data_IF_515594089263
#
_entry.id   IF_515594089263
#
_cell.length_a   1.000
_cell.length_b   1.000
_cell.length_c   1.000
_cell.angle_alpha   90.00
_cell.angle_beta   90.00
_cell.angle_gamma   90.00
#
_symmetry.space_group_name_H-M   'P 1'
#
loop_
_entity.id
_entity.type
_entity.pdbx_description
1 polymer ?
#
# COMPACT_ATOMS: atom_id res chain seq x y z
N UNK A 1 -66.79 41.55 10.36
CA UNK A 1 -67.61 42.38 9.12
C UNK A 1 -67.88 41.87 7.90
N UNK A 2 -68.81 41.19 8.40
CA UNK A 2 -70.56 41.29 7.42
C UNK A 2 -70.61 41.67 5.81
N UNK A 3 -70.78 41.39 5.37
CA UNK A 3 -72.93 40.82 5.39
C UNK A 3 -72.98 40.13 3.70
N UNK A 4 -73.61 38.64 3.77
CA UNK A 4 -75.23 39.38 4.32
C UNK A 4 -75.61 39.34 2.33
N UNK A 5 -76.50 39.35 2.08
CA UNK A 5 -77.90 38.97 1.42
C UNK A 5 -77.87 38.68 0.33
N UNK A 6 -78.96 38.26 -0.06
CA UNK A 6 -80.32 37.89 -0.45
C UNK A 6 -80.40 36.67 -1.52
N UNK A 7 -81.13 35.87 -2.17
CA UNK A 7 -82.30 35.44 -2.10
C UNK A 7 -83.37 35.98 -3.21
N UNK A 8 -83.88 35.18 -4.31
CA UNK A 8 -84.79 35.03 -4.80
C UNK A 8 -84.88 34.26 -5.85
N UNK A 9 -85.49 33.28 -6.00
CA UNK A 9 -86.87 32.63 -6.31
C UNK A 9 -87.38 32.82 -8.07
N UNK A 10 -87.37 31.72 -8.27
CA UNK A 10 -89.06 31.29 -8.97
C UNK A 10 -88.47 29.81 -10.18
N UNK A 11 -89.12 28.84 -9.54
CA UNK A 11 -90.32 28.40 -10.04
C UNK A 11 -90.52 27.91 -11.36
N UNK A 12 -90.37 27.03 -12.18
CA UNK A 12 -91.18 27.09 -13.23
C UNK A 12 -90.66 26.27 -14.19
N UNK A 13 -90.23 24.71 -13.88
CA UNK A 13 -89.81 23.76 -15.25
C UNK A 13 -89.39 22.41 -14.71
N UNK A 14 -90.49 21.64 -12.90
CA UNK A 14 -90.34 20.29 -12.78
C UNK A 14 -91.16 19.44 -13.91
N UNK A 15 -92.06 20.24 -14.94
CA UNK A 15 -92.79 19.14 -15.84
C UNK A 15 -91.69 18.59 -16.54
N UNK A 16 -90.84 19.57 -17.39
CA UNK A 16 -90.23 19.34 -18.94
C UNK A 16 -89.04 18.38 -18.73
N UNK A 17 -88.71 17.92 -17.45
CA UNK A 17 -87.45 17.43 -16.74
C UNK A 17 -87.67 15.80 -16.47
N UNK A 18 -89.18 15.02 -16.28
CA UNK A 18 -89.87 14.10 -15.91
C UNK A 18 -89.61 13.46 -17.37
N UNK A 19 -90.31 13.85 -18.33
CA UNK A 19 -90.62 13.79 -19.95
C UNK A 19 -89.56 13.09 -20.50
N UNK A 20 -88.53 13.55 -20.85
CA UNK A 20 -87.20 13.69 -21.31
C UNK A 20 -85.87 12.88 -20.60
N UNK A 21 -86.86 12.32 -19.51
CA UNK A 21 -85.95 11.10 -18.27
C UNK A 21 -86.33 9.79 -18.64
N UNK A 22 -87.80 9.55 -18.55
CA UNK A 22 -88.54 8.80 -19.18
C UNK A 22 -88.03 8.58 -20.68
N UNK A 23 -87.77 9.00 -21.27
CA UNK A 23 -87.41 8.68 -22.69
C UNK A 23 -85.80 8.09 -23.20
N UNK A 24 -85.54 8.96 -22.09
CA UNK A 24 -84.05 8.50 -22.32
C UNK A 24 -84.05 7.29 -21.18
N UNK A 25 -84.46 6.75 -20.42
CA UNK A 25 -83.98 5.63 -19.60
C UNK A 25 -84.88 4.55 -21.13
N UNK A 26 -86.46 4.38 -21.50
CA UNK A 26 -86.36 3.66 -22.47
C UNK A 26 -85.77 3.35 -23.76
N UNK A 27 -84.85 4.70 -24.04
CA UNK A 27 -84.10 4.37 -25.47
C UNK A 27 -82.66 3.60 -24.80
N UNK A 28 -82.31 4.09 -23.29
CA UNK A 28 -81.15 2.98 -22.69
C UNK A 28 -81.57 2.11 -22.55
N UNK A 29 -82.89 0.94 -22.26
CA UNK A 29 -83.34 0.13 -22.12
C UNK A 29 -83.39 -0.54 -23.16
N UNK A 30 -84.06 -0.14 -24.11
CA UNK A 30 -84.06 -0.77 -25.44
C UNK A 30 -82.82 -0.89 -26.60
N UNK A 31 -81.77 -0.23 -26.01
CA UNK A 31 -80.25 -0.65 -26.84
C UNK A 31 -79.69 -1.27 -25.72
N UNK A 32 -80.11 -1.74 -24.61
CA UNK A 32 -79.42 -2.41 -24.20
C UNK A 32 -80.05 -4.32 -24.21
N UNK A 33 -81.35 -4.44 -24.79
CA UNK A 33 -82.29 -5.49 -24.91
C UNK A 33 -81.43 -5.86 -26.58
N UNK A 34 -81.26 -4.89 -26.79
CA UNK A 34 -80.89 -5.11 -28.73
C UNK A 34 -79.28 -5.34 -29.00
N UNK A 35 -78.43 -5.27 -27.99
CA UNK A 35 -77.20 -5.55 -27.68
C UNK A 35 -77.05 -6.99 -27.00
N UNK A 36 -77.65 -7.50 -26.44
CA UNK A 36 -77.87 -8.97 -26.01
C UNK A 36 -78.32 -9.80 -27.03
N UNK A 37 -78.85 -9.25 -28.26
CA UNK A 37 -79.29 -10.31 -29.06
C UNK A 37 -78.39 -10.25 -30.31
N UNK A 38 -77.67 -9.48 -30.23
CA UNK A 38 -76.76 -8.88 -31.90
C UNK A 38 -75.32 -8.74 -30.87
N UNK A 39 -74.34 -10.27 -30.54
CA UNK A 39 -73.18 -9.74 -29.72
C UNK A 39 -72.21 -8.99 -31.04
N UNK A 40 -71.50 -7.88 -31.13
CA UNK A 40 -70.72 -6.85 -32.14
C UNK A 40 -69.59 -8.06 -31.90
N UNK A 41 -69.68 -9.01 -33.49
CA UNK A 41 -68.40 -9.38 -33.77
C UNK A 41 -67.03 -8.21 -33.75
N UNK A 42 -66.61 -8.41 -32.89
CA UNK A 42 -65.38 -7.60 -32.72
C UNK A 42 -64.35 -8.24 -33.67
N UNK A 43 -63.71 -7.06 -34.30
CA UNK A 43 -62.82 -6.98 -35.51
C UNK A 43 -61.40 -8.50 -35.23
N UNK A 44 -61.11 -9.40 -35.72
CA UNK A 44 -60.04 -9.80 -34.78
C UNK A 44 -58.98 -8.53 -35.31
N UNK A 45 -57.99 -7.93 -34.07
CA UNK A 45 -57.46 -7.45 -34.04
C UNK A 45 -56.00 -7.78 -34.91
N UNK A 46 -55.61 -7.44 -36.20
CA UNK A 46 -54.38 -8.06 -36.82
C UNK A 46 -53.34 -8.34 -35.50
N UNK A 47 -52.96 -9.47 -35.65
CA UNK A 47 -52.11 -10.14 -34.75
C UNK A 47 -50.52 -9.02 -35.51
N UNK A 48 -50.55 -8.16 -35.03
CA UNK A 48 -48.95 -7.28 -35.09
C UNK A 48 -48.08 -8.28 -35.64
N UNK A 49 -47.45 -8.32 -36.70
CA UNK A 49 -46.20 -9.51 -37.06
C UNK A 49 -45.06 -9.27 -35.74
N UNK A 50 -45.40 -10.50 -34.80
CA UNK A 50 -44.17 -10.44 -33.55
C UNK A 50 -42.76 -10.29 -35.00
N UNK A 51 -42.19 -8.92 -34.44
CA UNK A 51 -40.84 -8.54 -34.37
C UNK A 51 -39.69 -9.27 -33.59
N UNK A 52 -39.56 -9.81 -34.60
CA UNK A 52 -38.35 -11.29 -34.36
C UNK A 52 -37.06 -9.75 -34.05
N UNK A 53 -36.81 -10.10 -33.01
CA UNK A 53 -35.60 -8.86 -32.68
C UNK A 53 -34.25 -9.59 -33.78
N UNK A 54 -33.22 -9.05 -34.10
CA UNK A 54 -31.93 -9.28 -34.76
C UNK A 54 -31.01 -9.16 -33.43
N UNK A 55 -30.54 -10.22 -33.20
CA UNK A 55 -29.47 -9.74 -32.27
C UNK A 55 -28.06 -10.44 -32.30
N UNK A 56 -27.00 -10.40 -32.25
CA UNK A 56 -25.47 -11.08 -32.14
C UNK A 56 -25.55 -11.54 -30.39
N UNK A 57 -24.80 -12.64 -30.60
CA UNK A 57 -24.58 -13.53 -29.97
C UNK A 57 -23.19 -13.68 -29.57
N UNK A 58 -22.42 -13.79 -28.01
CA UNK A 58 -21.01 -14.63 -27.88
C UNK A 58 -21.42 -15.41 -26.72
N UNK A 59 -20.58 -16.37 -26.67
CA UNK A 59 -20.07 -17.60 -25.61
C UNK A 59 -19.78 -17.10 -24.53
N UNK A 60 -20.03 -17.56 -23.42
CA UNK A 60 -19.02 -17.33 -22.03
C UNK A 60 -18.10 -17.57 -22.35
N UNK A 61 -16.68 -17.71 -22.13
CA UNK A 61 -15.76 -17.79 -22.49
C UNK A 61 -14.54 -18.03 -21.46
N UNK A 62 -13.81 -18.91 -21.23
CA UNK A 62 -12.99 -18.99 -19.72
C UNK A 62 -12.00 -17.94 -20.52
N UNK A 63 -12.00 -16.61 -19.74
CA UNK A 63 -10.20 -16.20 -19.56
C UNK A 63 -9.58 -16.15 -18.52
N UNK A 64 -8.45 -15.85 -18.64
CA UNK A 64 -7.57 -16.02 -17.72
C UNK A 64 -7.74 -13.80 -17.12
N UNK A 65 -8.17 -13.96 -16.22
CA UNK A 65 -8.21 -12.61 -15.07
C UNK A 65 -7.63 -12.30 -13.84
N UNK A 66 -6.85 -11.25 -14.53
CA UNK A 66 -5.08 -10.57 -13.85
C UNK A 66 -5.84 -8.96 -13.70
N UNK A 67 -6.14 -8.74 -12.66
CA UNK A 67 -6.60 -7.36 -12.66
C UNK A 67 -5.69 -6.67 -11.04
N UNK A 68 -4.70 -5.99 -11.56
CA UNK A 68 -3.54 -5.68 -10.73
C UNK A 68 -4.32 -4.41 -9.68
N UNK A 69 -4.01 -4.54 -8.54
CA UNK A 69 -4.46 -4.19 -7.74
C UNK A 69 -2.89 -2.81 -7.32
N UNK A 70 -4.17 -1.61 -6.53
CA UNK A 70 -3.36 -0.38 -7.08
C UNK A 70 -3.08 0.00 -5.35
N UNK A 71 -1.96 0.12 -5.20
CA UNK A 71 -1.75 1.11 -3.71
C UNK A 71 -0.51 2.17 -3.57
N UNK A 72 -1.07 3.13 -2.79
CA UNK A 72 -0.45 4.97 -2.77
C UNK A 72 0.53 3.85 -1.67
N UNK A 73 2.00 3.86 -2.16
CA UNK A 73 3.01 3.18 -1.65
C UNK A 73 4.01 4.30 -1.23
N UNK A 74 5.00 4.27 -0.22
CA UNK A 74 6.26 5.25 -0.01
C UNK A 74 7.60 4.45 -0.12
N UNK A 75 8.61 5.06 -0.17
CA UNK A 75 9.65 4.40 -0.22
C UNK A 75 10.61 5.16 1.33
N UNK A 76 11.13 3.93 1.51
CA UNK A 76 11.92 4.16 3.10
C UNK A 76 13.25 4.07 2.90
N UNK A 77 14.18 4.59 3.56
CA UNK A 77 15.40 3.82 3.40
C UNK A 77 15.16 2.77 4.84
N UNK A 78 16.32 1.78 4.00
CA UNK A 78 16.94 0.58 4.96
C UNK A 78 17.63 1.18 6.52
N UNK A 79 18.47 2.24 6.58
CA UNK A 79 18.81 2.69 7.71
C UNK A 79 19.18 3.96 7.14
N UNK A 80 19.10 4.85 8.00
CA UNK A 80 19.26 6.64 8.15
C UNK A 80 20.30 6.75 9.54
N UNK A 81 21.30 7.17 9.37
CA UNK A 81 21.95 7.71 10.42
C UNK A 81 22.58 9.08 10.57
N UNK A 82 22.55 9.98 11.41
CA UNK A 82 23.05 11.06 11.42
C UNK A 82 24.52 11.11 12.17
N UNK A 83 25.74 11.56 11.41
CA UNK A 83 27.15 11.35 11.62
C UNK A 83 27.53 12.52 12.64
N UNK A 84 26.81 12.04 13.75
CA UNK A 84 27.49 12.92 14.71
C UNK A 84 29.17 12.78 15.31
N UNK A 85 29.61 14.01 15.74
CA UNK A 85 30.94 13.83 15.92
C UNK A 85 30.69 13.57 17.80
N UNK A 86 31.68 12.71 18.06
CA UNK A 86 31.75 12.02 19.58
C UNK A 86 32.82 12.76 20.22
N UNK A 87 33.53 13.34 19.25
CA UNK A 87 34.34 14.53 20.40
C UNK A 87 34.56 15.84 19.87
N UNK A 88 34.59 16.60 20.61
CA UNK A 88 34.83 18.60 20.05
C UNK A 88 36.31 18.17 19.16
N UNK A 89 36.06 19.45 18.31
CA UNK A 89 37.74 19.78 17.28
C UNK A 89 36.89 20.95 16.30
N UNK A 90 37.96 21.10 15.83
CA UNK A 90 38.05 21.59 14.37
C UNK A 90 38.07 20.69 13.55
N UNK A 91 37.30 20.81 12.40
CA UNK A 91 37.66 20.04 11.00
C UNK A 91 38.85 20.05 10.13
N UNK A 92 39.73 19.15 10.26
CA UNK A 92 41.57 19.39 9.74
C UNK A 92 40.84 19.02 7.99
N UNK A 93 40.38 17.89 8.19
CA UNK A 93 40.06 17.45 6.58
C UNK A 93 38.86 16.66 6.34
N UNK A 94 38.68 17.05 4.87
CA UNK A 94 37.09 16.06 4.66
C UNK A 94 37.21 14.99 3.86
N UNK A 95 37.00 13.80 3.90
CA UNK A 95 37.65 13.19 3.01
C UNK A 95 36.11 12.49 1.88
N UNK A 96 35.49 12.94 1.45
CA UNK A 96 34.24 12.55 0.83
C UNK A 96 33.85 13.66 0.23
N UNK A 97 33.02 13.71 -0.85
CA UNK A 97 31.98 14.25 -1.73
C UNK A 97 30.30 14.53 -1.39
N UNK A 98 29.60 14.99 -1.51
CA UNK A 98 28.15 15.28 -1.01
C UNK A 98 27.74 14.27 -2.30
N UNK A 99 26.62 13.46 -1.94
CA UNK A 99 26.43 12.40 -2.68
C UNK A 99 27.14 11.01 -2.78
N UNK A 100 28.65 11.18 -2.65
CA UNK A 100 29.20 9.35 -2.49
C UNK A 100 28.60 8.43 -2.03
N UNK A 101 28.64 7.35 -2.23
CA UNK A 101 28.46 5.98 -1.77
C UNK A 101 30.02 6.27 -0.80
N UNK A 102 29.33 5.96 0.26
CA UNK A 102 30.46 5.14 1.26
C UNK A 102 30.33 3.70 1.99
N UNK A 103 31.33 3.07 2.63
CA UNK A 103 31.23 1.84 2.92
C UNK A 103 31.45 2.03 4.62
N UNK A 104 30.79 0.91 5.20
CA UNK A 104 30.89 1.01 6.89
C UNK A 104 32.26 0.88 7.27
N UNK A 105 32.83 2.00 7.82
CA UNK A 105 34.07 2.09 8.67
C UNK A 105 34.89 2.84 7.78
N UNK A 106 34.42 3.76 6.60
CA UNK A 106 35.18 4.58 5.61
C UNK A 106 35.01 6.33 6.32
N UNK A 107 36.63 6.85 6.54
CA UNK A 107 36.53 7.99 7.03
C UNK A 107 36.17 9.00 6.35
N UNK A 108 35.49 9.64 7.04
CA UNK A 108 34.46 10.60 6.85
C UNK A 108 35.26 11.99 7.04
N UNK A 109 35.22 12.32 8.09
CA UNK A 109 36.58 13.92 8.87
C UNK A 109 37.23 13.50 9.90
N UNK A 110 38.20 13.87 9.70
CA UNK A 110 39.90 14.23 10.34
C UNK A 110 39.28 15.27 11.16
N UNK A 111 39.30 15.41 12.60
CA UNK A 111 39.48 16.20 13.22
C UNK A 111 41.01 16.92 13.67
N UNK A 112 40.90 17.99 14.25
CA UNK A 112 42.50 18.14 14.84
C UNK A 112 42.35 17.75 16.15
N UNK A 113 43.39 16.32 16.07
CA UNK A 113 43.93 15.66 16.95
C UNK A 113 44.77 15.76 18.28
N UNK A 114 45.82 17.05 17.86
CA UNK A 114 46.86 16.97 18.65
C UNK A 114 46.63 17.09 20.12
N UNK A 115 45.59 17.64 20.53
CA UNK A 115 45.23 17.84 21.77
C UNK A 115 44.59 16.40 22.67
N UNK A 116 44.08 15.83 21.71
CA UNK A 116 44.31 13.81 22.09
C UNK A 116 45.60 13.34 21.85
N UNK A 117 45.89 13.64 21.02
CA UNK A 117 47.68 13.05 21.15
C UNK A 117 48.12 13.13 22.54
N UNK A 118 48.25 14.80 22.88
CA UNK A 118 48.71 14.83 24.32
C UNK A 118 48.51 14.88 25.71
N UNK A 119 47.13 14.30 25.39
CA UNK A 119 46.49 13.76 26.79
C UNK A 119 46.60 12.22 26.71
N UNK A 120 46.71 11.69 25.47
CA UNK A 120 46.78 10.19 25.75
C UNK A 120 48.34 10.00 25.62
N UNK A 121 49.30 10.52 25.27
CA UNK A 121 50.76 10.93 25.97
C UNK A 121 50.84 11.10 27.55
N UNK A 122 50.29 11.89 27.72
CA UNK A 122 50.40 12.21 29.20
C UNK A 122 49.95 11.24 30.04
N UNK A 123 48.69 10.34 29.94
CA UNK A 123 48.23 9.69 30.54
C UNK A 123 48.97 8.02 30.20
N UNK A 124 49.65 7.81 29.39
CA UNK A 124 50.51 6.63 29.13
C UNK A 124 51.82 6.74 29.90
N UNK A 125 52.39 8.30 29.93
CA UNK A 125 53.44 8.23 31.03
C UNK A 125 52.73 7.94 32.76
N UNK A 126 51.71 8.93 32.87
CA UNK A 126 51.18 8.18 34.08
C UNK A 126 50.90 7.00 34.53
N UNK A 127 50.35 6.43 33.71
CA UNK A 127 50.99 4.54 33.75
C UNK A 127 51.82 4.24 34.16
N UNK A 128 53.23 4.70 33.34
CA UNK A 128 54.35 4.28 33.43
C UNK A 128 55.26 4.48 34.63
N UNK A 129 54.14 5.44 35.23
CA UNK A 129 55.16 6.00 36.76
C UNK A 129 54.55 5.11 37.51
N UNK A 130 53.03 4.76 37.66
CA UNK A 130 52.29 3.99 38.23
C UNK A 130 52.97 2.68 38.07
N UNK A 131 53.03 1.98 37.18
CA UNK A 131 54.20 0.68 37.14
C UNK A 131 55.32 0.45 37.92
N UNK A 132 55.73 1.43 37.43
CA UNK A 132 57.46 1.54 38.25
C UNK A 132 57.00 1.71 39.85
N UNK A 133 56.31 2.66 40.66
CA UNK A 133 55.82 2.23 41.63
C UNK A 133 55.31 0.94 42.42
N UNK A 134 54.68 0.53 41.08
CA UNK A 134 53.99 -0.83 41.72
C UNK A 134 54.78 -1.89 41.49
N UNK A 135 56.28 -2.04 40.79
CA UNK A 135 57.15 -2.68 40.85
C UNK A 135 58.03 -2.28 41.94
N UNK A 136 57.93 -1.11 42.56
CA UNK A 136 58.66 -1.09 44.29
C UNK A 136 58.52 -1.22 44.95
N UNK A 137 57.10 -0.91 44.96
CA UNK A 137 56.05 -1.59 46.30
C UNK A 137 56.20 -2.97 46.10
N UNK A 138 55.94 -3.74 45.38
CA UNK A 138 55.55 -4.93 45.58
C UNK A 138 56.97 -5.61 45.76
N UNK A 139 58.32 -4.98 44.93
CA UNK A 139 59.43 -5.81 45.95
C UNK A 139 59.63 -5.47 47.24
N UNK A 140 59.45 -4.11 47.57
CA UNK A 140 59.62 -4.33 48.82
C UNK A 140 58.46 -5.22 49.89
N UNK A 141 57.44 -5.53 49.61
CA UNK A 141 56.63 -6.22 50.13
C UNK A 141 57.04 -7.57 50.27
N UNK A 142 57.64 -8.04 48.58
CA UNK A 142 58.59 -9.84 49.21
C UNK A 142 59.91 -9.73 49.80
N UNK A 143 60.29 -8.68 50.07
CA UNK A 143 61.77 -8.23 50.90
C UNK A 143 61.05 -8.51 52.16
N UNK A 144 59.86 -8.12 52.68
CA UNK A 144 58.70 -7.90 54.16
C UNK A 144 58.68 -9.20 54.16
N UNK A 145 58.20 -9.65 53.65
CA UNK A 145 57.86 -11.79 53.80
C UNK A 145 58.80 -12.38 53.62
N UNK A 146 60.01 -12.45 52.92
CA UNK A 146 60.94 -13.25 53.27
C UNK A 146 61.83 -12.99 54.54
N UNK A 147 62.25 -11.63 55.06
CA UNK A 147 62.75 -11.61 56.57
C UNK A 147 62.25 -12.38 57.39
N UNK A 148 63.14 -12.32 58.27
CA UNK A 148 63.10 -13.23 59.38
C UNK A 148 62.26 -12.61 60.87
N UNK A 149 61.28 -13.52 61.30
CA UNK A 149 60.64 -12.97 61.69
C UNK A 149 60.83 -12.15 63.28
N UNK A 150 61.99 -12.63 63.79
CA UNK A 150 62.87 -11.45 64.47
C UNK A 150 63.01 -10.17 64.67
N UNK A 151 63.25 -9.92 63.49
CA UNK A 151 63.45 -8.46 63.03
C UNK A 151 62.56 -7.38 62.24
N UNK A 152 61.48 -7.68 62.06
CA UNK A 152 59.69 -7.62 61.15
C UNK A 152 58.94 -7.52 62.24
N UNK A 153 58.09 -6.41 62.41
CA UNK A 153 56.60 -6.95 63.39
C UNK A 153 55.60 -7.07 62.28
N UNK A 154 54.69 -8.02 62.76
CA UNK A 154 53.59 -8.21 61.91
C UNK A 154 53.20 -6.67 61.66
N UNK A 155 52.65 -5.64 62.14
CA UNK A 155 52.25 -4.05 61.78
C UNK A 155 53.03 -4.00 60.25
N UNK A 156 54.08 -3.95 59.67
CA UNK A 156 55.12 -3.36 59.41
C UNK A 156 54.99 -4.50 58.01
N UNK A 157 54.39 -5.50 58.34
CA UNK A 157 54.26 -6.73 56.66
C UNK A 157 52.67 -6.62 56.15
N UNK A 158 51.96 -5.97 57.17
CA UNK A 158 50.70 -6.13 56.83
C UNK A 158 50.34 -4.31 56.34
N UNK A 159 51.72 -3.57 56.55
CA UNK A 159 51.85 -1.53 55.77
C UNK A 159 52.35 -1.92 54.24
N UNK A 160 53.70 -2.95 54.45
CA UNK A 160 53.91 -3.13 53.09
C UNK A 160 53.06 -4.18 51.97
N UNK A 161 52.48 -5.02 52.36
CA UNK A 161 51.06 -5.32 51.88
C UNK A 161 50.19 -4.58 51.11
N UNK A 162 49.62 -3.52 52.31
CA UNK A 162 48.99 -2.81 51.53
C UNK A 162 49.24 -1.56 50.93
N UNK A 163 50.50 -1.39 50.72
CA UNK A 163 50.72 -0.64 49.78
C UNK A 163 50.92 -1.27 48.90
N UNK A 164 51.71 -2.24 48.74
CA UNK A 164 51.85 -3.37 47.74
C UNK A 164 50.47 -3.06 46.70
N UNK A 165 49.64 -3.19 47.30
CA UNK A 165 47.82 -3.89 46.77
C UNK A 165 47.66 -2.42 46.35
N UNK A 166 47.39 -0.82 47.30
CA UNK A 166 47.59 0.42 46.98
C UNK A 166 48.85 0.54 45.81
N UNK A 167 49.37 0.02 45.29
CA UNK A 167 50.08 0.54 44.30
C UNK A 167 49.64 -0.05 43.12
N UNK A 168 49.28 -1.03 43.03
CA UNK A 168 47.88 -2.35 42.07
C UNK A 168 47.39 -1.82 41.59
N UNK A 169 46.33 -1.25 42.23
CA UNK A 169 44.86 -0.03 42.50
C UNK A 169 45.52 1.32 41.23
N UNK A 170 46.51 1.36 41.59
CA UNK A 170 47.01 2.38 40.99
C UNK A 170 47.17 2.48 39.67
N UNK A 171 48.02 1.60 39.22
CA UNK A 171 48.03 1.17 38.11
C UNK A 171 47.31 0.90 37.10
N UNK A 172 45.89 -0.06 37.78
CA UNK A 172 44.10 0.00 37.20
C UNK A 172 43.90 0.73 36.46
N UNK A 173 43.74 2.25 37.65
CA UNK A 173 43.23 3.15 37.46
C UNK A 173 44.36 3.80 36.71
N UNK A 174 45.71 4.19 36.56
CA UNK A 174 45.97 4.98 35.35
C UNK A 174 45.65 4.32 33.61
N UNK A 175 45.95 2.90 33.92
CA UNK A 175 45.49 1.93 32.94
C UNK A 175 44.44 2.69 32.32
N UNK A 176 43.00 2.09 33.11
CA UNK A 176 41.73 2.71 32.92
C UNK A 176 41.57 4.49 32.12
N UNK A 177 42.41 5.33 32.73
CA UNK A 177 42.06 6.54 32.51
C UNK A 177 43.35 7.09 31.18
N UNK A 178 44.37 5.95 30.84
CA UNK A 178 44.52 5.74 29.44
C UNK A 178 44.09 5.07 28.49
N UNK A 179 42.81 4.35 28.44
CA UNK A 179 41.89 3.84 28.19
C UNK A 179 40.98 4.93 27.53
N UNK A 180 40.57 5.49 28.52
CA UNK A 180 39.14 6.90 27.90
C UNK A 180 40.07 8.06 27.17
N UNK A 181 41.53 8.34 27.26
CA UNK A 181 42.21 8.81 26.33
C UNK A 181 42.34 8.71 25.02
N UNK A 182 42.88 7.06 25.02
CA UNK A 182 43.02 6.31 23.39
C UNK A 182 41.62 6.26 22.95
N UNK A 183 40.18 6.17 23.67
CA UNK A 183 39.26 6.52 22.62
C UNK A 183 39.08 7.64 22.22
N UNK A 184 39.09 8.50 23.06
CA UNK A 184 39.02 10.03 22.90
C UNK A 184 39.78 10.25 21.32
N UNK A 185 41.08 10.16 21.07
CA UNK A 185 41.79 10.33 20.30
C UNK A 185 41.48 9.49 18.58
N UNK A 186 41.03 8.40 19.54
CA UNK A 186 40.26 7.47 18.35
C UNK A 186 39.25 7.98 17.64
N UNK A 187 38.56 8.82 18.43
CA UNK A 187 37.19 9.14 18.11
C UNK A 187 37.24 11.02 17.24
N UNK A 188 38.10 10.94 17.13
CA UNK A 188 39.02 12.31 16.84
C UNK A 188 38.87 12.16 15.01
N UNK A 189 38.34 11.12 14.90
CA UNK A 189 38.64 10.18 13.09
C UNK A 189 36.88 9.95 13.38
N UNK A 190 36.09 10.28 12.87
CA UNK A 190 35.00 10.02 12.14
C UNK A 190 34.82 9.22 10.99
N UNK A 191 34.04 7.95 11.34
CA UNK A 191 33.71 7.22 10.19
C UNK A 191 32.33 6.84 9.62
N UNK A 192 31.98 6.48 8.54
CA UNK A 192 31.05 6.14 8.53
C UNK A 192 30.13 4.82 9.54
N UNK A 193 29.37 4.98 10.17
CA UNK A 193 28.42 3.85 10.95
C UNK A 193 27.89 2.45 9.97
N UNK A 194 27.63 3.02 9.18
CA UNK A 194 26.74 2.39 8.22
C UNK A 194 27.08 2.54 6.22
N UNK A 195 26.76 1.65 5.65
CA UNK A 195 27.21 1.83 4.02
C UNK A 195 26.01 2.61 3.57
N UNK A 196 26.12 3.38 2.83
CA UNK A 196 25.22 4.02 2.06
C UNK A 196 25.19 5.55 1.44
N UNK A 197 24.50 6.17 0.94
CA UNK A 197 24.94 7.34 0.39
C UNK A 197 25.15 8.83 1.63
N UNK A 198 26.06 9.18 1.16
CA UNK A 198 26.08 10.45 2.10
C UNK A 198 25.41 11.86 1.35
N UNK A 199 24.81 12.23 2.47
CA UNK A 199 23.88 13.64 2.11
C UNK A 199 25.24 14.58 1.93
N UNK A 200 24.35 15.84 1.80
CA UNK A 200 25.44 17.34 2.20
C UNK A 200 25.85 17.20 3.72
N UNK A 201 26.88 18.15 3.65
CA UNK A 201 27.60 18.36 4.54
C UNK A 201 27.35 19.44 5.16
N UNK A 202 26.93 19.81 6.53
CA UNK A 202 26.37 21.19 7.43
C UNK A 202 27.73 21.36 7.90
N UNK A 203 28.99 21.36 8.07
CA UNK A 203 30.23 21.71 8.47
C UNK A 203 31.34 21.68 7.56
N UNK A 204 31.87 22.62 7.60
CA UNK A 204 32.98 23.06 6.81
C UNK A 204 34.72 22.84 7.45
N UNK A 205 35.46 22.53 6.76
CA UNK A 205 37.18 22.51 6.66
C UNK A 205 37.68 23.86 7.77
N UNK A 206 37.78 23.97 9.03
CA UNK A 206 38.20 24.75 9.73
C UNK A 206 36.59 25.00 10.84
N UNK A 207 35.78 24.69 10.71
CA UNK A 207 34.92 24.40 11.53
C UNK A 207 35.09 23.75 13.01
N UNK A 208 34.55 24.55 14.20
CA UNK A 208 34.55 23.39 15.16
C UNK A 208 32.71 23.15 15.51
N UNK A 209 33.34 21.38 15.33
CA UNK A 209 32.55 20.95 15.98
C UNK A 209 32.17 20.24 17.00
N UNK A 210 31.12 19.78 17.89
CA UNK A 210 30.73 19.16 19.14
C UNK A 210 29.83 18.19 19.09
N UNK A 211 29.94 17.61 19.89
CA UNK A 211 28.28 16.70 20.09
C UNK A 211 26.94 17.60 20.37
N UNK A 212 27.08 18.52 20.86
CA UNK A 212 25.52 19.47 21.22
C UNK A 212 25.91 20.27 19.93
N UNK A 213 26.49 20.36 18.97
CA UNK A 213 26.15 20.98 18.10
C UNK A 213 25.24 20.27 16.52
N UNK A 214 25.09 19.16 16.74
CA UNK A 214 24.49 18.52 15.55
C UNK A 214 25.22 17.37 14.86
N UNK A 215 24.25 16.93 14.13
CA UNK A 215 24.97 16.02 12.84
C UNK A 215 26.18 17.15 11.84
N UNK A 216 26.78 16.49 11.46
CA UNK A 216 27.70 17.09 10.73
C UNK A 216 27.15 16.32 9.06
N UNK A 217 26.85 15.42 9.03
CA UNK A 217 25.86 14.73 7.71
C UNK A 217 25.32 13.67 8.06
N UNK A 218 24.45 13.35 7.18
CA UNK A 218 23.44 12.36 6.93
C UNK A 218 23.73 10.73 6.21
N UNK A 219 23.98 9.79 6.58
CA UNK A 219 23.83 8.62 5.78
C UNK A 219 22.85 7.59 5.68
N UNK A 220 22.51 7.62 4.28
CA UNK A 220 21.36 6.96 3.93
C UNK A 220 21.33 5.66 3.35
N UNK A 221 21.12 4.32 3.75
CA UNK A 221 21.13 3.17 3.30
C UNK A 221 20.18 3.22 2.15
N UNK A 222 20.15 3.52 0.61
CA UNK A 222 18.99 3.45 -0.35
C UNK A 222 19.19 2.78 -1.52
N UNK A 223 20.01 1.36 -1.10
CA UNK A 223 19.91 -0.14 -1.42
C UNK A 223 20.33 -1.42 -0.42
N UNK A 224 19.41 -2.20 -0.68
CA UNK A 224 18.09 -2.42 -0.99
C UNK A 224 17.15 -0.85 -0.20
N UNK A 225 15.99 -0.63 -1.42
CA UNK A 225 15.00 0.10 -0.49
C UNK A 225 13.74 -0.02 -0.25
N UNK A 226 13.40 0.27 0.95
CA UNK A 226 12.01 0.03 1.51
C UNK A 226 10.86 0.55 1.02
N UNK A 227 10.03 -0.20 0.52
CA UNK A 227 8.48 0.31 -0.03
C UNK A 227 7.56 -0.22 0.81
N UNK A 228 7.09 0.91 1.80
CA UNK A 228 5.88 0.66 3.02
C UNK A 228 4.11 1.12 2.15
N UNK A 229 3.16 0.37 2.20
CA UNK A 229 1.93 0.34 1.96
C UNK A 229 0.84 0.14 2.91
N UNK A 230 -0.04 0.52 3.17
CA UNK A 230 -1.32 0.33 3.53
C UNK A 230 -1.93 -0.78 3.29
N UNK A 231 -2.56 -1.75 3.80
CA UNK A 231 -3.32 -3.00 3.89
C UNK A 231 -4.72 -2.79 4.53
N UNK A 232 -5.98 -3.24 4.34
CA UNK A 232 -6.93 -3.09 5.00
C UNK A 232 -7.12 -4.19 5.64
N UNK A 233 -7.58 -4.26 7.18
CA UNK A 233 -8.22 -5.42 8.04
C UNK A 233 -8.51 -6.52 7.63
N UNK A 234 -9.46 -6.17 6.68
CA UNK A 234 -10.31 -7.20 5.81
C UNK A 234 -9.40 -7.97 5.13
N UNK A 235 -8.48 -7.34 3.93
CA UNK A 235 -7.71 -7.78 2.91
C UNK A 235 -6.69 -7.89 3.54
N UNK A 236 -6.42 -7.90 4.90
CA UNK A 236 -4.94 -8.65 5.54
C UNK A 236 -5.53 -10.26 6.44
N UNK A 237 -6.89 -10.10 6.94
CA UNK A 237 -7.21 -11.30 7.80
C UNK A 237 -7.49 -12.15 6.59
N UNK A 238 -8.33 -11.72 5.33
CA UNK A 238 -7.98 -12.77 4.40
C UNK A 238 -7.11 -13.10 3.88
N UNK A 239 -6.01 -12.52 3.36
CA UNK A 239 -4.16 -13.31 2.76
C UNK A 239 -3.86 -13.85 4.33
N UNK A 240 -4.08 -14.14 5.13
CA UNK A 240 -3.46 -14.67 6.60
C UNK A 240 -4.39 -15.60 6.65
N UNK A 241 -5.75 -16.06 6.02
CA UNK A 241 -6.12 -17.26 6.00
C UNK A 241 -6.35 -18.26 5.31
N UNK A 242 -5.48 -17.25 3.87
CA UNK A 242 -5.33 -18.15 2.50
C UNK A 242 -3.95 -18.24 2.89
N UNK A 243 -3.33 -17.94 3.55
CA UNK A 243 -1.09 -18.42 4.03
C UNK A 243 -1.74 -19.53 4.77
N UNK A 244 -2.27 -19.97 5.84
CA UNK A 244 -2.85 -20.86 6.83
C UNK A 244 -3.18 -21.94 5.88
N UNK A 245 -4.08 -21.70 4.82
CA UNK A 245 -4.72 -23.12 4.25
C UNK A 245 -3.81 -23.61 2.84
N UNK A 246 -2.49 -22.60 2.62
CA UNK A 246 -1.24 -23.10 2.38
C UNK A 246 -2.28 -22.96 0.94
N UNK A 247 -3.19 -21.64 0.17
CA UNK A 247 -3.58 -21.25 -1.13
C UNK A 247 -3.49 -20.02 -0.99
N UNK A 248 -2.37 -19.44 -0.01
CA UNK A 248 -1.90 -17.84 -0.52
C UNK A 248 -1.25 -17.58 -2.06
N UNK A 249 -2.00 -17.09 -3.32
CA UNK A 249 -1.49 -16.71 -4.19
C UNK A 249 -0.06 -16.07 -4.31
N UNK A 250 0.74 -16.58 -5.26
CA UNK A 250 2.08 -15.77 -4.92
C UNK A 250 1.71 -14.33 -5.86
N UNK A 251 2.06 -13.09 -5.39
CA UNK A 251 1.88 -11.69 -6.15
C UNK A 251 3.22 -11.52 -6.85
N UNK A 252 3.48 -10.98 -7.94
CA UNK A 252 3.89 -10.08 -8.39
C UNK A 252 4.12 -8.57 -7.71
N UNK A 253 5.18 -8.14 -6.91
CA UNK A 253 5.17 -6.87 -6.43
C UNK A 253 5.48 -5.23 -7.37
N UNK A 254 5.55 -4.68 -8.22
CA UNK A 254 5.53 -4.23 -9.11
C UNK A 254 6.03 -2.73 -8.92
N UNK A 255 6.60 -1.88 -9.27
CA UNK A 255 6.24 -0.40 -9.06
C UNK A 255 5.96 0.56 -9.85
N UNK A 256 4.94 1.77 -10.31
CA UNK A 256 4.95 3.01 -11.05
C UNK A 256 5.71 4.09 -10.27
N UNK A 257 6.74 4.41 -11.26
CA UNK A 257 6.92 5.85 -10.49
C UNK A 257 6.30 7.01 -10.76
N UNK A 258 6.75 8.18 -9.86
CA UNK A 258 5.90 9.51 -9.94
C UNK A 258 6.04 9.87 -11.46
N UNK A 259 6.67 9.41 -12.83
CA UNK A 259 6.67 9.66 -14.25
C UNK A 259 5.80 9.16 -14.93
N UNK A 260 5.57 8.17 -14.19
CA UNK A 260 4.19 6.93 -15.19
C UNK A 260 5.17 5.54 -15.37
N UNK A 261 6.05 5.74 -15.65
CA UNK A 261 6.78 4.50 -15.81
C UNK A 261 7.23 3.50 -14.85
N UNK A 262 7.13 2.00 -15.80
CA UNK A 262 7.33 1.22 -14.51
C UNK A 262 8.62 0.74 -14.50
N UNK A 263 8.78 0.45 -13.07
CA UNK A 263 10.22 -0.05 -12.44
C UNK A 263 10.75 -1.42 -13.14
N UNK A 264 11.87 -1.33 -13.32
CA UNK A 264 12.12 -3.20 -14.07
C UNK A 264 12.37 -3.99 -13.07
N UNK A 265 12.12 -3.64 -12.04
CA UNK A 265 12.49 -4.74 -10.57
C UNK A 265 11.69 -5.22 -9.69
N UNK A 266 11.33 -6.31 -9.41
CA UNK A 266 10.04 -7.05 -8.77
C UNK A 266 10.61 -6.54 -7.16
N UNK A 267 9.50 -6.25 -6.18
CA UNK A 267 9.48 -6.40 -4.65
C UNK A 267 9.76 -8.01 -4.47
N UNK A 268 10.45 -7.55 -3.10
CA UNK A 268 10.29 -9.11 -1.93
C UNK A 268 9.48 -8.59 -0.71
N UNK A 269 8.74 -9.68 -0.38
CA UNK A 269 7.89 -9.51 1.12
C UNK A 269 9.36 -9.08 1.87
N UNK A 270 9.34 -8.26 2.57
CA UNK A 270 9.85 -7.88 3.65
C UNK A 270 9.16 -8.75 5.27
N UNK A 271 8.41 -7.39 5.21
CA UNK A 271 7.69 -7.43 7.16
C UNK A 271 6.30 -6.92 7.25
N UNK A 272 5.14 -7.64 7.55
CA UNK A 272 4.06 -7.45 8.06
C UNK A 272 3.90 -6.44 9.70
N UNK A 273 3.81 -5.37 9.73
CA UNK A 273 3.55 -4.63 11.41
C UNK A 273 2.63 -5.76 12.11
N UNK A 274 2.90 -5.25 13.27
CA UNK A 274 2.58 -6.18 13.96
C UNK A 274 1.23 -5.35 15.20
N UNK A 275 1.09 -3.85 14.83
CA UNK A 275 -0.29 -3.07 14.90
C UNK A 275 -0.59 -2.75 13.54
N UNK A 276 -2.25 -2.49 14.28
CA UNK A 276 -2.95 -2.04 13.07
C UNK A 276 -3.18 -0.58 13.44
N UNK A 277 -3.07 0.66 12.61
CA UNK A 277 -3.59 1.73 12.81
C UNK A 277 -4.90 1.57 13.11
N UNK A 278 -5.20 2.54 14.07
CA UNK A 278 -6.47 2.63 14.95
C UNK A 278 -7.28 3.73 14.11
N UNK A 279 -6.60 4.39 13.48
CA UNK A 279 -7.48 5.38 12.69
C UNK A 279 -7.97 5.39 11.46
N UNK A 280 -7.26 4.49 10.57
CA UNK A 280 -7.41 4.13 9.15
C UNK A 280 -7.70 2.40 9.11
N UNK A 281 -7.59 1.83 10.55
CA UNK A 281 -7.96 0.42 10.15
C UNK A 281 -6.92 -0.06 9.50
N UNK A 282 -5.97 -0.27 8.95
CA UNK A 282 -4.83 -0.89 7.77
C UNK A 282 -3.82 -0.61 8.68
N UNK A 283 -3.23 -2.11 8.12
CA UNK A 283 -1.53 -2.22 8.90
C UNK A 283 -0.66 -2.08 7.82
N UNK A 284 0.17 -2.06 7.96
CA UNK A 284 1.77 -1.40 7.15
C UNK A 284 2.50 -2.49 6.66
N UNK A 285 2.70 -2.42 5.79
CA UNK A 285 3.62 -3.91 4.83
C UNK A 285 4.15 -3.05 4.21
N UNK A 286 5.48 -4.11 4.22
CA UNK A 286 6.46 -3.80 3.91
C UNK A 286 7.55 -4.31 2.76
N UNK A 287 7.61 -4.09 2.03
CA UNK A 287 8.37 -4.56 1.01
C UNK A 287 10.36 -4.23 0.30
N UNK A 288 10.73 -5.25 0.38
CA UNK A 288 12.18 -4.52 -0.09
C UNK A 288 12.60 -4.83 -1.55
N UNK A 289 12.81 -3.88 -2.46
CA UNK A 289 13.32 -3.41 -3.55
C UNK A 289 14.79 -3.23 -3.97
N UNK A 290 15.20 -4.06 -5.03
CA UNK A 290 16.72 -3.83 -5.37
C UNK A 290 16.37 -2.08 -5.81
N UNK A 291 17.64 -1.12 -5.97
CA UNK A 291 17.99 -0.13 -6.41
C UNK A 291 19.34 0.29 -6.24
N UNK A 292 20.02 -0.49 -7.02
CA UNK A 292 21.04 -0.07 -7.59
C UNK A 292 21.66 1.18 -8.14
N UNK A 293 20.55 1.30 -9.31
CA UNK A 293 20.53 2.81 -10.18
C UNK A 293 20.03 3.87 -9.29
N UNK A 294 19.46 4.03 -7.85
CA UNK A 294 18.84 5.03 -7.46
C UNK A 294 17.85 5.71 -7.97
N UNK A 295 16.84 5.03 -8.68
CA UNK A 295 15.56 5.58 -9.20
C UNK A 295 14.90 6.10 -8.01
N UNK A 296 14.97 4.99 -7.25
CA UNK A 296 13.49 5.01 -6.08
C UNK A 296 14.49 5.90 -5.34
N UNK A 297 13.96 7.61 -4.67
CA UNK A 297 14.70 8.25 -3.93
C UNK A 297 13.54 8.06 -2.46
N UNK A 298 14.56 7.98 -1.28
CA UNK A 298 13.86 7.77 0.45
C UNK A 298 13.12 8.80 0.61
N UNK A 299 11.84 8.81 0.94
CA UNK A 299 10.41 9.98 1.32
C UNK A 299 9.86 10.16 -0.36
N UNK A 300 9.88 9.24 -1.35
CA UNK A 300 8.93 9.40 -2.29
C UNK A 300 8.35 8.65 -2.51
N UNK A 301 6.71 9.06 -2.81
CA UNK A 301 5.52 8.36 -3.04
C UNK A 301 5.57 7.44 -4.77
N UNK A 302 4.89 6.21 -4.50
CA UNK A 302 5.22 5.38 -5.76
C UNK A 302 4.06 4.49 -5.59
N UNK A 303 3.21 4.32 -7.00
CA UNK A 303 2.53 3.58 -7.14
C UNK A 303 3.03 2.04 -7.17
N UNK A 304 2.55 1.42 -6.18
CA UNK A 304 2.36 -0.25 -5.79
C UNK A 304 1.11 -0.95 -6.43
N UNK A 305 2.13 -1.83 -7.95
CA UNK A 305 1.04 -3.10 -8.44
C UNK A 305 1.12 -3.94 -7.83
N UNK A 306 0.07 -4.66 -7.44
CA UNK A 306 0.48 -6.16 -6.80
C UNK A 306 -0.22 -7.36 -7.64
N UNK A 307 -0.21 -8.00 -8.50
CA UNK A 307 -0.71 -9.03 -9.31
C UNK A 307 -0.52 -10.36 -9.47
N UNK A 308 -1.20 -11.32 -9.12
CA UNK A 308 -0.75 -12.96 -9.18
C UNK A 308 -0.07 -13.44 -10.36
N UNK A 309 1.08 -14.08 -9.43
CA UNK A 309 1.66 -15.06 -10.98
C UNK A 309 0.89 -15.82 -11.35
N UNK A 310 0.13 -16.69 -11.05
CA UNK A 310 -1.00 -17.42 -11.62
C UNK A 310 -2.49 -17.09 -11.39
N UNK A 311 -2.97 -15.97 -12.47
CA UNK A 311 -4.40 -15.14 -12.22
C UNK A 311 -4.97 -16.64 -12.34
N UNK A 312 -6.36 -16.28 -11.59
CA UNK A 312 -7.64 -17.33 -11.55
C UNK A 312 -8.46 -17.05 -13.20
N UNK A 313 -8.79 -18.29 -13.80
CA UNK A 313 -9.45 -18.47 -15.02
C UNK A 313 -10.84 -18.19 -14.43
N UNK A 314 -11.88 -17.22 -15.61
CA UNK A 314 -13.08 -17.18 -14.91
C UNK A 314 -13.83 -17.00 -15.91
N UNK A 315 -15.65 -17.54 -16.52
CA UNK A 315 -15.98 -17.21 -17.54
C UNK A 315 -15.84 -15.46 -17.42
N UNK A 316 -15.74 -14.88 -18.54
CA UNK A 316 -15.57 -13.80 -18.94
C UNK A 316 -17.15 -13.71 -20.04
N UNK A 317 -17.49 -12.59 -20.20
CA UNK A 317 -18.51 -11.82 -21.40
C UNK A 317 -17.82 -10.40 -21.49
N UNK A 318 -18.43 -9.96 -22.85
CA UNK A 318 -18.00 -8.72 -23.01
C UNK A 318 -18.45 -7.72 -22.48
N UNK A 319 -18.48 -6.49 -22.34
CA UNK A 319 -19.58 -5.75 -21.56
C UNK A 319 -20.67 -5.08 -22.43
N UNK A 320 -20.29 -5.33 -23.47
CA UNK A 320 -21.69 -4.57 -23.92
C UNK A 320 -22.88 -6.13 -23.93
N UNK A 321 -22.57 -7.15 -23.51
CA UNK A 321 -23.58 -8.02 -23.15
C UNK A 321 -24.07 -7.31 -21.68
N UNK A 322 -23.97 -6.49 -20.91
CA UNK A 322 -24.18 -6.53 -19.55
C UNK A 322 -25.10 -4.98 -19.74
N UNK A 323 -26.37 -4.86 -18.89
CA UNK A 323 -27.05 -4.04 -19.00
C UNK A 323 -27.48 -3.89 -17.34
N UNK A 324 -27.98 -2.03 -17.13
CA UNK A 324 -28.48 -2.16 -15.97
C UNK A 324 -29.68 -2.51 -15.45
N UNK A 325 -30.09 -3.25 -14.26
CA UNK A 325 -31.80 -3.56 -14.18
C UNK A 325 -32.05 -2.84 -12.92
N UNK A 326 -33.56 -2.08 -12.80
CA UNK A 326 -33.98 -1.63 -12.22
C UNK A 326 -33.91 -2.28 -10.47
N UNK A 327 -33.27 -1.30 -9.92
CA UNK A 327 -32.64 -1.42 -8.56
C UNK A 327 -31.01 -2.16 -8.67
N UNK A 328 -30.40 -1.49 -9.61
CA UNK A 328 -28.87 -0.98 -8.90
C UNK A 328 -27.95 -2.81 -9.55
N UNK A 329 -28.88 -3.50 -9.80
CA UNK A 329 -28.22 -5.09 -10.11
C UNK A 329 -28.32 -5.09 -11.78
N UNK A 330 -26.75 -5.82 -12.15
CA UNK A 330 -26.77 -5.97 -13.67
C UNK A 330 -27.53 -6.95 -13.99
N UNK A 331 -27.41 -7.59 -15.52
CA UNK A 331 -28.34 -8.67 -15.93
C UNK A 331 -27.56 -8.68 -17.05
N UNK A 332 -28.12 -9.79 -17.57
CA UNK A 332 -27.91 -9.92 -19.50
C UNK A 332 -28.76 -10.98 -19.78
N UNK A 333 -28.81 -11.09 -21.01
CA UNK A 333 -29.55 -11.72 -22.10
C UNK A 333 -29.18 -13.30 -22.36
N UNK A 334 -29.89 -14.17 -22.06
CA UNK A 334 -29.19 -15.68 -22.05
C UNK A 334 -29.92 -15.80 -23.71
N UNK A 335 -29.23 -16.42 -24.40
CA UNK A 335 -30.26 -17.07 -25.29
C UNK A 335 -30.28 -18.61 -24.99
N UNK A 336 -31.66 -18.80 -25.42
CA UNK A 336 -32.13 -20.77 -25.03
C UNK A 336 -31.95 -21.23 -26.37
N UNK A 337 -31.79 -22.67 -25.98
CA UNK A 337 -31.84 -23.67 -27.54
C UNK A 337 -33.09 -23.48 -28.50
N UNK A 338 -34.53 -23.13 -27.81
CA UNK A 338 -35.48 -22.92 -28.59
C UNK A 338 -35.26 -21.49 -29.16
N UNK A 339 -34.86 -20.79 -29.66
CA UNK A 339 -34.09 -19.26 -30.06
C UNK A 339 -34.97 -18.32 -28.89
N UNK A 340 -35.28 -18.47 -27.68
CA UNK A 340 -35.62 -17.14 -26.52
C UNK A 340 -34.47 -16.80 -25.87
N UNK A 341 -34.70 -15.45 -25.46
CA UNK A 341 -33.73 -14.75 -24.13
C UNK A 341 -34.50 -14.99 -23.11
N UNK A 342 -33.73 -15.07 -22.04
CA UNK A 342 -34.03 -15.07 -20.62
C UNK A 342 -32.85 -14.22 -20.26
N UNK A 343 -34.06 -13.39 -19.61
CA UNK A 343 -33.47 -11.83 -18.76
C UNK A 343 -32.62 -12.99 -17.24
N UNK A 344 -31.44 -12.67 -17.17
CA UNK A 344 -30.60 -13.17 -15.90
C UNK A 344 -29.30 -12.34 -15.11
N UNK A 345 -29.91 -12.44 -13.79
CA UNK A 345 -29.39 -11.66 -12.96
C UNK A 345 -27.60 -11.82 -13.14
N UNK A 346 -26.71 -11.34 -12.61
CA UNK A 346 -25.02 -11.36 -12.94
C UNK A 346 -24.76 -10.64 -11.48
N UNK A 347 -23.64 -11.67 -11.20
CA UNK A 347 -23.01 -10.66 -10.39
C UNK A 347 -21.36 -10.58 -10.80
N UNK A 348 -20.63 -9.76 -11.32
CA UNK A 348 -19.76 -9.33 -12.04
C UNK A 348 -18.58 -8.34 -11.52
N UNK A 349 -17.59 -9.14 -11.88
CA UNK A 349 -16.29 -8.28 -10.92
C UNK A 349 -15.87 -6.94 -11.90
N UNK A 350 -14.84 -6.37 -11.81
CA UNK A 350 -14.55 -5.55 -12.40
C UNK A 350 -13.99 -5.78 -13.62
N UNK A 351 -14.51 -4.82 -14.75
CA UNK A 351 -14.01 -5.06 -16.35
C UNK A 351 -12.25 -5.14 -16.31
N UNK A 352 -11.69 -6.08 -17.07
CA UNK A 352 -10.21 -6.17 -17.62
C UNK A 352 -10.08 -6.28 -18.93
N UNK A 353 -9.98 -5.36 -20.00
CA UNK A 353 -9.45 -5.02 -21.32
C UNK A 353 -10.70 -5.97 -22.09
N UNK A 354 -11.86 -4.96 -21.71
CA UNK A 354 -13.02 -5.12 -22.50
C UNK A 354 -13.87 -6.28 -22.02
N UNK A 355 -13.59 -6.98 -21.24
CA UNK A 355 -14.40 -8.66 -20.65
C UNK A 355 -14.71 -8.36 -19.26
N UNK A 356 -15.78 -8.47 -19.16
CA UNK A 356 -16.33 -8.82 -17.50
C UNK A 356 -16.41 -10.27 -17.18
N UNK A 357 -15.15 -10.34 -15.56
CA UNK A 357 -15.78 -11.82 -15.32
C UNK A 357 -16.82 -11.89 -14.54
N UNK A 358 -16.86 -12.82 -14.68
CA UNK A 358 -18.57 -13.35 -14.53
C UNK A 358 -18.51 -13.96 -13.04
N UNK A 359 -18.87 -13.84 -11.61
CA UNK A 359 -18.92 -14.50 -10.05
C UNK A 359 -20.18 -15.58 -10.34
N UNK A 360 -21.44 -15.09 -10.65
CA UNK A 360 -22.50 -15.90 -10.22
C UNK A 360 -22.96 -15.41 -11.18
N UNK A 361 -23.89 -16.49 -12.07
CA UNK A 361 -25.11 -16.31 -13.23
C UNK A 361 -25.20 -16.57 -14.00
N UNK A 362 -23.80 -16.88 -14.72
CA UNK A 362 -23.63 -17.86 -15.97
C UNK A 362 -22.65 -19.18 -15.77
N UNK A 363 -22.82 -20.14 -17.09
CA UNK A 363 -22.32 -21.02 -16.69
C UNK A 363 -20.84 -20.94 -18.69
N UNK A 364 -20.12 -21.56 -17.78
CA UNK A 364 -19.18 -21.57 -19.56
C UNK A 364 -20.19 -22.13 -20.96
N UNK A 365 -19.87 -21.43 -21.89
CA UNK A 365 -20.64 -22.15 -23.27
C UNK A 365 -21.91 -21.70 -23.55
N UNK A 366 -22.60 -21.15 -22.57
CA UNK A 366 -24.22 -20.03 -22.33
C UNK A 366 -23.89 -18.91 -23.49
N UNK A 367 -24.67 -18.57 -24.64
CA UNK A 367 -24.72 -17.64 -24.71
C UNK A 367 -25.23 -16.51 -24.81
N UNK A 368 -24.60 -15.20 -24.92
CA UNK A 368 -25.20 -13.85 -24.25
C UNK A 368 -25.21 -13.06 -25.40
N UNK A 369 -26.29 -12.57 -25.32
CA UNK A 369 -26.70 -11.15 -26.29
C UNK A 369 -25.19 -10.49 -25.95
N UNK A 370 -25.03 -9.48 -27.15
CA UNK A 370 -24.11 -8.65 -27.11
C UNK A 370 -24.71 -7.72 -28.06
N UNK A 371 -25.71 -7.70 -29.10
CA UNK A 371 -26.27 -6.58 -29.54
C UNK A 371 -27.79 -6.67 -29.79
N UNK A 372 -27.77 -5.22 -30.15
CA UNK A 372 -30.08 -5.57 -29.77
C UNK A 372 -30.60 -5.82 -28.65
N UNK A 373 -30.17 -5.51 -27.29
CA UNK A 373 -30.24 -5.57 -26.54
C UNK A 373 -31.59 -4.45 -25.60
N UNK A 374 -31.51 -3.59 -25.98
CA UNK A 374 -32.59 -2.82 -25.85
C UNK A 374 -33.52 -2.79 -26.35
N UNK A 375 -34.54 -3.53 -27.04
CA UNK A 375 -35.12 -4.15 -27.76
C UNK A 375 -35.83 -5.63 -27.08
N UNK A 376 -35.32 -5.85 -26.52
CA UNK A 376 -35.53 -7.67 -25.94
C UNK A 376 -36.47 -7.45 -24.91
N UNK A 377 -37.15 -8.33 -24.31
CA UNK A 377 -37.93 -8.94 -23.21
C UNK A 377 -38.18 -10.46 -23.03
N UNK A 378 -38.49 -10.49 -22.06
CA UNK A 378 -38.44 -12.22 -21.37
C UNK A 378 -39.13 -13.06 -22.48
N UNK A 379 -38.65 -14.42 -22.76
CA UNK A 379 -38.84 -15.24 -23.40
C UNK A 379 -39.69 -14.59 -25.04
N UNK A 380 -38.80 -13.70 -25.27
CA UNK A 380 -38.87 -13.47 -27.03
C UNK A 380 -38.10 -14.30 -27.59
N UNK A 381 -38.65 -14.63 -28.85
CA UNK A 381 -37.81 -15.18 -29.97
C UNK A 381 -37.28 -14.03 -30.81
N UNK A 382 -35.76 -14.56 -30.94
CA UNK A 382 -34.72 -13.83 -31.96
C UNK A 382 -34.44 -14.78 -32.92
N UNK A 383 -33.70 -13.40 -33.32
CA UNK A 383 -32.97 -14.21 -34.87
C UNK A 383 -31.71 -13.62 -34.83
N UNK A 384 -31.08 -14.74 -35.04
CA UNK A 384 -29.27 -14.75 -35.03
C UNK A 384 -28.27 -13.67 -36.52
N UNK A 385 -27.58 -13.35 -36.32
CA UNK A 385 -26.69 -12.32 -36.79
C UNK A 385 -25.62 -12.27 -36.34
N UNK A 386 -24.66 -12.97 -37.42
CA UNK A 386 -23.25 -12.89 -37.17
C UNK A 386 -22.93 -11.61 -36.88
N UNK A 387 -21.90 -11.96 -35.76
CA UNK A 387 -21.21 -10.55 -35.17
C UNK A 387 -20.47 -10.30 -35.55
N UNK A 388 -20.35 -8.98 -36.15
CA UNK A 388 -19.30 -7.82 -36.87
C UNK A 388 -17.98 -7.75 -36.16
N UNK A 389 -16.86 -7.61 -36.69
CA UNK A 389 -15.92 -7.38 -36.02
C UNK A 389 -16.00 -5.87 -35.21
N UNK A 390 -16.96 -4.85 -35.12
CA UNK A 390 -16.92 -4.13 -34.52
C UNK A 390 -18.07 -4.20 -33.01
N UNK A 391 -18.43 -5.40 -33.07
CA UNK A 391 -19.31 -5.93 -31.83
C UNK A 391 -18.25 -5.95 -30.75
N UNK A 392 -17.43 -6.51 -31.25
CA UNK A 392 -15.97 -6.95 -29.66
C UNK A 392 -15.16 -5.84 -29.14
N UNK A 393 -15.37 -4.77 -29.60
CA UNK A 393 -14.71 -3.73 -29.20
C UNK A 393 -15.52 -2.70 -28.36
N UNK A 394 -15.26 -1.81 -27.17
CA UNK A 394 -15.72 -1.18 -27.02
C UNK A 394 -15.93 0.32 -27.72
N UNK A 395 -16.61 1.46 -28.23
CA UNK A 395 -16.56 2.37 -28.92
C UNK A 395 -15.58 3.21 -27.86
N UNK A 396 -15.47 3.45 -26.85
CA UNK A 396 -14.30 4.12 -26.20
C UNK A 396 -12.93 3.61 -25.46
N UNK A 397 -12.94 2.05 -26.37
CA UNK A 397 -11.38 1.79 -25.80
C UNK A 397 -10.55 2.33 -26.75
N UNK A 398 -9.46 3.02 -26.33
CA UNK A 398 -8.39 3.27 -26.66
C UNK A 398 -6.97 2.48 -26.63
N UNK A 399 -6.78 1.56 -27.37
CA UNK A 399 -5.22 1.00 -26.68
C UNK A 399 -4.26 1.44 -26.59
N UNK A 400 -3.25 1.17 -25.21
CA UNK A 400 -2.23 1.96 -25.16
C UNK A 400 -1.31 2.27 -26.28
N UNK A 401 -0.92 3.27 -26.39
CA UNK A 401 -0.15 3.91 -27.77
C UNK A 401 0.91 3.18 -27.30
N UNK A 402 1.63 2.14 -28.49
CA UNK A 402 2.85 1.52 -28.11
C UNK A 402 3.73 2.90 -28.95
N UNK A 403 4.60 3.77 -27.81
CA UNK A 403 5.19 4.32 -28.42
C UNK A 403 6.30 3.52 -28.94
N UNK A 404 7.07 3.70 -30.40
CA UNK A 404 7.79 3.19 -30.58
C UNK A 404 9.10 3.61 -30.03
#
# INVERSE_FOLDING_TARGET
MENKTEEKSKGGAVGAVIGTVVLAVACAAGGWIARGLFPPKMPKMPQMPQMVATVAVKEVEERTYNLPEKFVAHAEPVQEVDLLPQVDGYIKEIRFKEGDIVKAGTVLYVLDDERYHAVANQRKADLEAAEAEARRAKRYWERMQNADARGITQLERDNAEAGAEKAKAAVLQAKANLVVAEYDLKKAVVVAPISGQIGKTSAHMGDYVAPSKGALARIVQIDPIRVTFPLTDRAYVGWRAALKKGKAPEYRMRLILPDGSEYDREGKWDFDDNEMSKDTATIIMRLSFPNPDRMLIPNSYVTLLTDRREPPKMPCIPQQAVFDLVGGSQGVWVLKDDMTVEQRVVDLREMSEGWQPVVKGLELGEKVVISGIGKLGPGMKVKLVEPTDNDDLNPNYQPPVKEN
#
